data_IF_825163452043
#
_entry.id   IF_825163452043
#
_cell.length_a   1.000
_cell.length_b   1.000
_cell.length_c   1.000
_cell.angle_alpha   90.00
_cell.angle_beta   90.00
_cell.angle_gamma   90.00
#
_symmetry.space_group_name_H-M   'P 1'
#
loop_
_entity.id
_entity.type
_entity.pdbx_description
1 polymer ?
#
# COMPACT_ATOMS: atom_id res chain seq x y z
N UNK A 1 2.66 52.82 16.44
CA UNK A 1 2.46 51.44 16.25
C UNK A 1 2.86 50.99 14.80
N UNK A 2 3.22 49.96 14.32
CA UNK A 2 4.29 49.46 13.43
C UNK A 2 3.71 49.22 12.41
N UNK A 3 3.42 49.75 11.30
CA UNK A 3 1.91 49.57 10.19
C UNK A 3 2.35 48.36 9.29
N UNK A 4 3.15 48.07 9.67
CA UNK A 4 3.72 46.82 8.58
C UNK A 4 4.37 45.42 9.34
N UNK A 5 3.80 45.02 10.46
CA UNK A 5 4.59 43.74 10.92
C UNK A 5 4.17 42.86 10.07
N UNK A 6 4.98 42.00 9.60
CA UNK A 6 5.34 40.44 8.96
C UNK A 6 5.65 39.84 9.98
N UNK A 7 4.91 38.64 10.00
CA UNK A 7 5.30 37.70 11.22
C UNK A 7 4.89 36.31 9.85
N UNK A 8 5.72 34.99 10.29
CA UNK A 8 5.25 33.50 9.42
C UNK A 8 3.56 33.45 9.47
N UNK A 9 2.89 33.71 10.66
CA UNK A 9 1.01 33.49 11.16
C UNK A 9 0.09 34.49 10.17
N UNK A 10 1.15 35.93 10.57
CA UNK A 10 -0.01 36.84 9.87
C UNK A 10 1.11 38.02 8.97
N UNK A 11 0.07 38.54 8.10
CA UNK A 11 1.04 39.59 7.27
C UNK A 11 -0.03 40.73 7.15
N UNK A 12 0.36 42.03 7.86
CA UNK A 12 -0.12 43.52 7.86
C UNK A 12 0.61 44.03 6.97
N UNK A 13 -0.80 44.44 5.90
CA UNK A 13 -0.22 45.49 5.56
C UNK A 13 -1.36 46.94 5.57
N UNK A 14 -0.93 48.01 6.52
CA UNK A 14 -1.29 49.18 6.73
C UNK A 14 -2.26 48.15 8.06
N UNK A 15 -3.62 48.83 8.22
CA UNK A 15 -4.12 48.40 9.67
C UNK A 15 -4.74 47.04 9.16
N UNK A 16 -4.84 46.43 7.79
CA UNK A 16 -5.16 45.16 7.32
C UNK A 16 -4.41 44.28 7.60
N UNK A 17 -4.89 42.96 8.25
CA UNK A 17 -4.08 41.64 8.32
C UNK A 17 -4.64 40.51 8.15
N UNK A 18 -3.91 39.86 7.40
CA UNK A 18 -3.99 38.25 6.61
C UNK A 18 -3.80 36.91 7.43
N UNK A 19 -4.02 36.48 7.65
CA UNK A 19 -3.78 35.15 8.10
C UNK A 19 -3.02 34.17 7.44
N UNK A 20 -2.28 33.03 8.19
CA UNK A 20 -1.95 31.88 7.29
C UNK A 20 -3.15 30.71 7.60
N UNK A 21 -4.21 30.51 6.88
CA UNK A 21 -5.37 30.03 7.45
C UNK A 21 -4.78 28.29 8.16
N UNK A 22 -3.61 27.62 7.48
CA UNK A 22 -3.25 26.56 8.82
C UNK A 22 -2.50 26.88 10.05
N UNK A 23 -2.23 27.89 10.65
CA UNK A 23 -1.26 28.02 11.32
C UNK A 23 -2.44 28.64 12.49
N UNK A 24 -3.29 29.76 11.75
CA UNK A 24 -3.81 31.01 12.72
C UNK A 24 -5.07 30.98 11.68
N UNK A 25 -6.38 31.12 12.40
CA UNK A 25 -7.50 31.80 11.73
C UNK A 25 -8.03 33.49 12.33
N UNK A 26 -7.57 33.87 13.32
CA UNK A 26 -7.92 34.87 14.24
C UNK A 26 -7.42 36.25 14.25
N UNK A 27 -8.00 37.39 14.53
CA UNK A 27 -6.93 38.49 14.50
C UNK A 27 -7.05 38.96 13.07
N UNK A 28 -8.02 38.56 12.02
CA UNK A 28 -7.57 38.74 10.76
C UNK A 28 -9.00 38.72 9.85
N UNK A 29 -8.84 39.83 8.79
CA UNK A 29 -9.84 40.14 7.96
C UNK A 29 -10.65 38.63 7.24
N UNK A 30 -10.19 37.49 7.37
CA UNK A 30 -10.59 36.31 6.85
C UNK A 30 -11.19 35.65 7.72
N UNK A 31 -11.21 35.93 9.03
CA UNK A 31 -11.23 35.05 10.48
C UNK A 31 -12.81 34.25 9.90
N UNK A 32 -13.88 35.02 9.46
CA UNK A 32 -15.15 34.75 9.42
C UNK A 32 -15.60 33.68 8.71
N UNK A 33 -14.89 33.61 7.26
CA UNK A 33 -14.76 32.75 6.31
C UNK A 33 -14.08 31.79 6.67
N UNK A 34 -13.02 31.61 6.96
CA UNK A 34 -11.60 30.43 7.72
C UNK A 34 -12.59 29.88 8.61
N UNK A 35 -13.67 30.58 9.96
CA UNK A 35 -13.68 29.85 10.61
C UNK A 35 -15.23 28.61 10.02
N UNK A 36 -16.01 29.38 9.54
CA UNK A 36 -16.95 28.37 8.45
C UNK A 36 -16.16 27.07 8.05
N UNK A 37 -15.02 27.47 7.15
CA UNK A 37 -14.52 26.67 6.37
C UNK A 37 -14.29 25.21 7.34
N UNK A 38 -13.31 25.32 8.44
CA UNK A 38 -12.95 24.70 8.92
C UNK A 38 -14.18 24.09 9.89
N UNK A 39 -15.33 24.95 10.68
CA UNK A 39 -16.62 24.11 11.24
C UNK A 39 -17.02 23.24 10.23
N UNK A 40 -17.43 23.45 8.57
CA UNK A 40 -17.66 22.60 7.63
C UNK A 40 -17.11 21.33 8.06
N UNK A 41 -15.42 21.08 7.79
CA UNK A 41 -14.54 20.45 7.64
C UNK A 41 -14.71 19.35 9.16
N UNK A 42 -15.02 20.07 9.65
CA UNK A 42 -14.75 19.29 11.03
C UNK A 42 -16.66 18.41 10.77
N UNK A 43 -16.92 18.80 10.72
CA UNK A 43 -18.50 17.81 10.32
C UNK A 43 -18.36 17.11 9.05
N UNK A 44 -17.79 17.47 8.25
CA UNK A 44 -17.81 16.54 7.23
C UNK A 44 -16.99 15.47 7.17
N UNK A 45 -15.69 15.58 7.85
CA UNK A 45 -14.92 14.61 8.49
C UNK A 45 -15.50 14.00 9.21
N UNK A 46 -15.96 14.27 10.30
CA UNK A 46 -16.31 13.43 11.37
C UNK A 46 -17.82 12.82 10.54
N UNK A 47 -18.95 12.60 9.47
CA UNK A 47 -20.08 12.26 8.92
C UNK A 47 -19.29 11.06 8.51
N UNK A 48 -17.85 11.40 7.29
CA UNK A 48 -17.04 10.61 6.86
C UNK A 48 -16.32 9.40 7.99
N UNK A 49 -15.79 9.70 8.79
CA UNK A 49 -15.42 8.70 10.34
C UNK A 49 -16.12 8.00 10.25
N UNK A 50 -17.21 8.34 10.85
CA UNK A 50 -18.80 7.68 11.17
C UNK A 50 -18.94 6.28 10.08
N UNK A 51 -18.75 6.76 8.97
CA UNK A 51 -19.05 5.98 7.66
C UNK A 51 -17.91 4.36 7.94
N UNK A 52 -17.04 5.65 7.60
CA UNK A 52 -15.79 4.56 7.32
C UNK A 52 -15.97 3.77 8.72
N UNK A 53 -15.95 4.17 9.50
CA UNK A 53 -15.67 3.22 11.55
C UNK A 53 -16.63 2.56 11.33
N UNK A 54 -17.99 2.70 11.00
CA UNK A 54 -19.37 1.67 11.13
C UNK A 54 -18.96 0.01 9.82
N UNK A 55 -18.32 0.91 8.61
CA UNK A 55 -18.28 -0.54 7.60
C UNK A 55 -17.01 -1.52 8.37
N UNK A 56 -16.23 -0.42 8.97
CA UNK A 56 -14.99 -1.14 9.38
C UNK A 56 -15.40 -2.14 10.35
N UNK A 57 -15.99 -2.01 11.49
CA UNK A 57 -16.66 -2.99 12.62
C UNK A 57 -17.49 -3.74 12.43
N UNK A 58 -18.08 -3.06 11.17
CA UNK A 58 -19.17 -4.14 10.99
C UNK A 58 -18.04 -5.36 10.07
N UNK A 59 -17.15 -5.28 9.40
CA UNK A 59 -16.39 -6.40 8.49
C UNK A 59 -15.22 -6.92 9.85
N UNK A 60 -14.99 -5.97 10.84
CA UNK A 60 -14.28 -6.73 11.95
C UNK A 60 -14.68 -7.68 12.35
N UNK A 61 -16.01 -7.25 12.87
CA UNK A 61 -17.00 -7.81 14.45
C UNK A 61 -17.95 -9.17 13.89
N UNK A 62 -18.17 -8.54 12.38
CA UNK A 62 -19.86 -9.60 12.33
C UNK A 62 -19.25 -10.26 10.76
N UNK A 63 -18.05 -9.53 10.34
CA UNK A 63 -17.65 -11.11 9.11
C UNK A 63 -16.33 -11.74 10.07
N UNK A 64 -15.74 -11.35 10.79
CA UNK A 64 -14.46 -11.80 11.85
C UNK A 64 -13.17 -11.57 11.23
N UNK A 65 -13.28 -10.56 10.28
CA UNK A 65 -12.16 -9.83 9.37
C UNK A 65 -10.92 -10.07 10.40
N UNK A 66 -9.72 -10.07 10.08
CA UNK A 66 -8.66 -9.65 10.94
C UNK A 66 -8.00 -8.90 10.18
N UNK A 67 -7.53 -7.71 10.76
CA UNK A 67 -6.63 -6.05 9.88
C UNK A 67 -5.21 -6.96 9.59
N UNK A 68 -4.58 -8.09 10.64
CA UNK A 68 -3.64 -8.90 9.93
C UNK A 68 -3.56 -10.42 10.24
N UNK A 69 -3.43 -11.06 9.57
CA UNK A 69 -3.08 -12.65 9.42
C UNK A 69 -1.90 -12.80 9.83
N UNK A 70 -1.99 -13.18 11.33
CA UNK A 70 -0.68 -14.24 12.25
C UNK A 70 -0.95 -15.82 11.87
N UNK A 71 -0.42 -15.42 10.69
CA UNK A 71 -0.11 -17.25 10.37
C UNK A 71 1.41 -17.67 10.24
N UNK A 72 2.40 -18.71 11.10
CA UNK A 72 3.58 -18.88 11.75
C UNK A 72 4.48 -18.28 10.84
N UNK A 73 4.66 -18.23 9.92
CA UNK A 73 6.29 -17.55 8.82
C UNK A 73 6.41 -16.33 8.80
N UNK A 74 5.18 -15.59 9.14
CA UNK A 74 5.51 -14.15 8.36
C UNK A 74 5.17 -12.90 9.58
N UNK A 75 5.61 -12.16 9.94
CA UNK A 75 6.00 -11.21 10.95
C UNK A 75 4.34 -9.93 10.69
N UNK A 76 3.25 -10.68 10.46
CA UNK A 76 1.73 -9.94 9.77
C UNK A 76 1.85 -9.32 9.00
N UNK A 77 0.47 -10.27 7.94
CA UNK A 77 0.28 -9.78 6.14
C UNK A 77 -0.78 -9.03 6.89
N UNK A 78 -0.88 -7.81 6.05
CA UNK A 78 -2.15 -7.13 6.36
C UNK A 78 -3.44 -7.03 5.55
N UNK A 79 -4.59 -7.02 5.92
CA UNK A 79 -5.42 -7.60 4.07
C UNK A 79 -5.41 -5.67 3.88
N UNK A 80 -4.98 -5.58 2.38
CA UNK A 80 -5.23 -3.92 1.87
C UNK A 80 -6.30 -3.67 2.08
N UNK A 81 -7.39 -4.00 1.67
CA UNK A 81 -8.52 -3.23 2.18
C UNK A 81 -9.03 -2.94 3.29
N UNK A 82 -8.92 -4.09 4.37
CA UNK A 82 -9.28 -3.63 5.83
C UNK A 82 -8.51 -2.96 6.57
N UNK A 83 -7.08 -2.67 6.28
CA UNK A 83 -5.89 -1.40 6.65
C UNK A 83 -6.39 -0.23 5.97
N UNK A 84 -6.45 0.04 4.84
CA UNK A 84 -6.97 0.74 4.11
C UNK A 84 -8.40 1.56 4.96
N UNK A 85 -9.49 0.96 4.68
CA UNK A 85 -10.54 1.48 5.77
C UNK A 85 -9.83 2.12 7.35
N UNK A 86 -9.38 1.73 7.94
CA UNK A 86 -8.88 1.84 9.06
C UNK A 86 -7.58 2.96 8.87
N UNK A 87 -6.94 2.98 7.74
CA UNK A 87 -5.73 4.74 7.73
C UNK A 87 -6.92 5.74 7.28
N UNK A 88 -7.66 5.25 6.41
CA UNK A 88 -8.80 6.36 5.98
C UNK A 88 -9.49 6.74 7.51
N UNK A 89 -10.09 5.85 8.07
CA UNK A 89 -10.72 6.13 9.05
C UNK A 89 -9.76 7.15 10.31
N UNK A 90 -8.55 6.71 10.57
CA UNK A 90 -8.25 7.43 11.38
C UNK A 90 -7.17 8.88 10.77
N UNK A 91 -6.97 9.10 9.60
CA UNK A 91 -6.64 10.15 8.75
C UNK A 91 -8.04 10.72 8.94
N UNK A 92 -9.13 10.80 8.52
CA UNK A 92 -10.27 11.63 9.06
C UNK A 92 -10.68 12.14 10.26
N UNK A 93 -10.43 11.23 11.12
CA UNK A 93 -10.34 11.28 12.67
C UNK A 93 -9.31 12.41 13.33
N UNK A 94 -7.90 11.97 12.78
CA UNK A 94 -6.96 13.60 12.51
C UNK A 94 -7.22 14.73 12.01
N UNK A 95 -7.71 14.64 11.10
CA UNK A 95 -8.09 16.14 10.26
C UNK A 95 -9.64 16.67 10.95
N UNK A 96 -10.39 16.02 11.48
CA UNK A 96 -11.55 16.74 12.63
C UNK A 96 -10.78 17.06 13.80
N UNK A 97 -9.89 16.43 14.18
CA UNK A 97 -8.77 17.06 15.55
C UNK A 97 -8.11 18.13 15.24
N UNK A 98 -7.53 18.41 14.17
CA UNK A 98 -6.45 19.40 13.64
C UNK A 98 -7.72 20.60 13.37
N UNK A 99 -8.83 20.08 12.59
CA UNK A 99 -10.16 21.68 12.64
C UNK A 99 -10.39 21.94 14.56
N UNK A 100 -10.63 20.71 15.30
CA UNK A 100 -11.04 21.35 16.27
C UNK A 100 -10.06 22.27 17.24
N UNK A 101 -8.53 21.97 16.93
CA UNK A 101 -7.40 22.42 17.48
C UNK A 101 -7.56 24.43 17.18
N UNK A 102 -7.53 24.07 15.82
CA UNK A 102 -7.53 25.75 14.87
C UNK A 102 -8.73 26.32 15.71
N UNK A 103 -10.12 25.83 15.63
CA UNK A 103 -11.47 26.68 15.80
C UNK A 103 -11.63 27.17 17.46
N UNK A 104 -10.87 26.09 18.71
CA UNK A 104 -10.53 26.66 19.51
C UNK A 104 -9.61 27.51 20.10
N UNK A 105 -8.70 27.64 19.06
CA UNK A 105 -7.92 28.38 19.50
C UNK A 105 -6.72 28.21 20.55
N UNK A 106 -6.69 26.93 20.98
CA UNK A 106 -5.81 26.22 22.31
C UNK A 106 -4.50 26.11 21.68
N UNK A 107 -4.41 26.25 20.42
CA UNK A 107 -2.65 25.90 19.98
C UNK A 107 -1.83 27.04 20.05
N UNK A 108 -2.53 28.36 20.82
CA UNK A 108 -1.12 29.50 20.99
C UNK A 108 -0.11 29.00 21.88
N UNK A 109 -0.57 28.65 22.96
CA UNK A 109 0.51 28.03 23.59
C UNK A 109 1.04 26.78 23.80
N UNK A 110 0.54 25.77 23.08
CA UNK A 110 0.89 24.27 22.77
C UNK A 110 1.94 23.90 21.35
N UNK A 111 2.41 24.30 21.00
CA UNK A 111 3.58 23.79 19.83
C UNK A 111 3.79 22.78 19.59
N UNK A 112 3.72 22.05 21.14
CA UNK A 112 3.96 20.33 21.61
C UNK A 112 3.31 19.88 21.00
N UNK A 113 1.77 20.00 21.43
CA UNK A 113 1.22 18.95 20.72
C UNK A 113 0.30 18.80 18.99
N UNK A 114 1.08 19.73 18.60
CA UNK A 114 1.14 19.29 17.15
C UNK A 114 2.32 18.66 16.44
N UNK A 115 3.55 18.25 17.52
CA UNK A 115 4.29 17.34 17.17
C UNK A 115 4.30 16.26 17.23
N UNK A 116 3.42 15.80 18.68
CA UNK A 116 3.15 14.51 18.87
C UNK A 116 2.14 13.83 17.98
N UNK A 117 1.08 14.93 17.34
CA UNK A 117 0.36 13.63 16.69
C UNK A 117 0.93 13.58 15.45
N UNK A 118 2.12 13.96 14.82
CA UNK A 118 2.60 13.60 13.76
C UNK A 118 3.81 12.45 14.13
N UNK A 119 4.06 12.27 15.72
CA UNK A 119 4.58 10.86 15.99
C UNK A 119 3.98 10.16 16.56
N UNK A 120 2.81 9.86 16.86
CA UNK A 120 1.76 9.07 16.66
C UNK A 120 1.25 8.38 15.79
N UNK A 121 1.34 8.88 14.46
CA UNK A 121 1.31 8.30 12.87
C UNK A 121 2.48 7.49 12.81
N UNK A 122 3.79 7.63 13.01
CA UNK A 122 5.07 7.16 13.06
C UNK A 122 5.25 5.88 13.36
N UNK A 123 4.58 5.56 14.26
CA UNK A 123 4.42 4.12 14.52
C UNK A 123 3.95 2.92 14.45
N UNK A 124 2.86 2.91 13.45
CA UNK A 124 1.73 2.60 13.05
C UNK A 124 2.09 1.00 12.00
N UNK A 125 2.83 1.57 10.84
CA UNK A 125 3.00 0.60 9.54
C UNK A 125 4.55 0.26 9.40
N UNK A 126 4.91 -1.11 9.61
CA UNK A 126 6.25 -2.41 8.99
C UNK A 126 6.06 -3.07 8.73
N UNK A 127 4.65 -3.31 7.97
CA UNK A 127 4.08 -4.87 7.89
C UNK A 127 3.60 -5.41 6.42
N UNK A 128 3.72 -3.81 5.61
CA UNK A 128 2.78 -4.47 4.20
C UNK A 128 3.44 -4.97 2.83
N UNK A 129 4.58 -5.02 2.60
CA UNK A 129 5.60 -5.00 1.08
C UNK A 129 6.08 -6.28 0.65
N UNK A 130 5.23 -7.16 1.38
CA UNK A 130 6.20 -8.73 0.72
C UNK A 130 5.76 -9.74 -0.36
N UNK A 131 4.78 -9.61 -0.44
CA UNK A 131 5.03 -10.79 -2.05
C UNK A 131 4.46 -9.86 -3.78
N UNK A 132 4.42 -9.07 -4.16
CA UNK A 132 4.09 -8.50 -5.29
C UNK A 132 5.75 -7.65 -6.46
N UNK A 133 6.71 -7.47 -5.96
CA UNK A 133 7.55 -6.80 -6.38
C UNK A 133 9.15 -7.01 -6.51
N UNK A 134 10.29 -7.20 -7.23
CA UNK A 134 11.45 -7.23 -7.32
C UNK A 134 12.40 -7.31 -6.28
N UNK A 135 13.12 -7.94 -5.30
CA UNK A 135 13.22 -8.39 -3.85
C UNK A 135 12.39 -7.33 -3.18
N UNK A 136 11.85 -8.03 -2.45
CA UNK A 136 11.10 -8.13 -0.82
C UNK A 136 11.84 -6.84 -0.69
N UNK A 137 13.18 -6.59 0.22
CA UNK A 137 14.13 -5.98 0.29
C UNK A 137 14.42 -4.67 -0.23
N UNK A 138 14.02 -4.60 -1.25
CA UNK A 138 14.02 -3.41 -2.15
C UNK A 138 12.94 -2.49 -2.36
N UNK A 139 12.22 -3.27 -1.97
CA UNK A 139 10.10 -3.36 -1.80
C UNK A 139 10.40 -2.44 -0.45
N UNK A 140 10.75 -3.27 0.49
CA UNK A 140 10.70 -2.31 1.75
C UNK A 140 11.58 -1.23 1.94
N UNK A 141 12.80 -1.12 1.37
CA UNK A 141 13.79 0.07 1.67
C UNK A 141 12.85 1.18 0.96
N UNK A 142 12.21 1.10 -0.14
CA UNK A 142 11.85 1.84 -0.96
C UNK A 142 10.37 2.53 0.22
N UNK A 143 9.73 2.03 0.11
CA UNK A 143 8.27 2.04 1.24
C UNK A 143 9.04 2.34 2.16
N UNK A 144 10.16 2.31 3.02
CA UNK A 144 10.27 2.79 4.60
C UNK A 144 10.71 3.70 4.15
N UNK A 145 11.53 4.46 3.00
CA UNK A 145 12.06 5.82 2.65
C UNK A 145 10.75 6.72 2.25
N UNK A 146 9.91 6.00 2.18
CA UNK A 146 8.85 7.07 1.59
C UNK A 146 7.91 7.25 2.74
N UNK A 147 8.00 6.03 3.63
CA UNK A 147 7.09 6.85 4.88
C UNK A 147 8.11 7.57 5.58
N UNK A 148 9.26 7.27 6.04
CA UNK A 148 9.89 8.30 7.32
C UNK A 148 10.68 9.59 6.63
N UNK A 149 10.69 9.39 5.52
CA UNK A 149 11.74 10.44 4.88
C UNK A 149 10.58 11.65 5.11
N UNK A 150 9.35 11.97 4.85
CA UNK A 150 8.42 13.03 5.01
C UNK A 150 8.54 13.54 6.59
N UNK A 151 8.40 12.21 7.37
CA UNK A 151 8.54 12.64 8.92
C UNK A 151 9.70 12.95 9.01
N UNK A 152 11.14 12.83 8.92
CA UNK A 152 12.18 13.40 9.19
C UNK A 152 12.08 14.66 8.61
N UNK A 153 12.49 14.82 7.12
CA UNK A 153 12.70 16.24 7.08
C UNK A 153 11.83 17.08 6.92
N UNK A 154 10.36 16.86 6.62
CA UNK A 154 9.55 17.96 7.52
C UNK A 154 9.57 18.51 8.74
N UNK A 155 9.77 17.51 9.75
CA UNK A 155 9.67 18.18 11.23
C UNK A 155 11.18 19.37 11.60
N UNK A 156 12.39 18.65 10.53
CA UNK A 156 13.47 19.50 10.56
C UNK A 156 13.25 20.37 10.07
N UNK A 157 12.59 20.60 8.58
CA UNK A 157 12.45 21.79 8.35
C UNK A 157 11.47 22.69 8.92
N UNK A 158 10.72 22.23 9.70
CA UNK A 158 9.10 22.90 10.48
C UNK A 158 9.99 23.41 12.09
N UNK A 159 10.34 22.83 12.32
CA UNK A 159 11.55 23.21 13.44
C UNK A 159 12.37 24.49 13.52
N UNK A 160 13.22 24.22 11.94
CA UNK A 160 13.98 25.01 11.69
C UNK A 160 13.35 26.53 11.49
N UNK A 161 11.93 26.17 10.96
CA UNK A 161 11.54 27.66 10.46
C UNK A 161 10.59 28.14 11.71
N UNK A 162 10.29 27.37 12.97
CA UNK A 162 10.05 27.96 13.68
C UNK A 162 10.79 28.49 14.83
N UNK A 163 12.13 28.11 14.92
CA UNK A 163 13.26 28.66 15.85
C UNK A 163 13.75 30.06 14.61
N UNK A 164 13.56 29.93 13.72
CA UNK A 164 14.16 30.97 12.55
C UNK A 164 13.20 32.14 12.46
N UNK A 165 11.98 32.06 13.04
CA UNK A 165 10.92 33.02 12.84
C UNK A 165 10.85 34.00 13.67
N UNK A 166 11.71 33.81 14.92
CA UNK A 166 12.37 34.86 15.97
C UNK A 166 13.15 35.68 15.54
N UNK A 167 14.33 35.22 14.88
CA UNK A 167 15.51 35.90 14.64
C UNK A 167 15.49 36.04 13.59
N UNK A 168 15.55 35.80 12.27
CA UNK A 168 15.07 36.07 10.92
C UNK A 168 14.45 35.59 9.78
N UNK A 169 13.47 36.30 9.73
CA UNK A 169 11.95 36.11 8.76
C UNK A 169 12.02 35.37 7.78
N UNK A 170 13.37 36.04 7.02
CA UNK A 170 13.73 35.65 5.99
C UNK A 170 14.18 34.45 5.27
N UNK A 171 15.25 34.03 6.08
CA UNK A 171 15.63 32.31 6.59
C UNK A 171 14.61 31.15 6.98
N UNK A 172 13.39 32.03 7.63
CA UNK A 172 12.11 31.26 8.17
C UNK A 172 11.48 30.44 7.19
N UNK A 173 11.14 31.99 6.27
CA UNK A 173 10.11 31.98 4.92
C UNK A 173 10.94 30.88 3.83
N UNK A 174 12.63 31.04 3.64
CA UNK A 174 13.09 29.93 3.30
C UNK A 174 12.63 28.39 2.96
N UNK A 175 13.39 28.20 4.48
CA UNK A 175 12.96 27.07 5.37
C UNK A 175 11.48 26.37 5.26
N UNK A 176 10.65 27.48 5.03
CA UNK A 176 8.94 27.28 5.07
C UNK A 176 9.27 26.80 3.24
N UNK A 177 9.58 27.66 2.65
CA UNK A 177 9.14 27.41 1.02
C UNK A 177 10.32 26.33 0.31
N UNK A 178 11.22 25.49 0.85
CA UNK A 178 11.74 24.33 1.17
C UNK A 178 11.06 23.41 1.33
N UNK A 179 10.29 23.01 2.61
CA UNK A 179 9.64 22.52 3.28
C UNK A 179 8.18 22.20 2.26
N UNK A 180 7.34 23.10 1.64
CA UNK A 180 6.56 22.59 0.44
C UNK A 180 7.55 21.89 -0.78
N UNK A 181 8.69 22.43 -0.93
CA UNK A 181 9.02 21.80 -2.17
C UNK A 181 9.45 20.44 -1.98
N UNK A 182 9.70 19.93 -0.69
CA UNK A 182 10.17 18.76 -0.19
C UNK A 182 8.75 17.87 -0.51
N UNK A 183 7.61 18.65 0.04
CA UNK A 183 6.27 17.78 0.46
C UNK A 183 5.84 17.94 -1.15
N UNK A 184 5.91 18.25 -2.13
CA UNK A 184 5.82 18.47 -3.37
C UNK A 184 6.16 17.23 -4.14
N UNK A 185 7.81 16.91 -3.90
CA UNK A 185 8.59 15.90 -4.13
C UNK A 185 7.44 14.72 -3.66
N UNK A 186 7.80 14.68 -2.37
CA UNK A 186 7.14 13.54 -2.12
C UNK A 186 5.75 12.77 -1.94
N UNK A 187 4.92 14.11 -2.36
CA UNK A 187 3.38 13.32 -3.11
C UNK A 187 3.43 13.53 -4.58
N UNK A 188 4.02 13.99 -5.07
CA UNK A 188 4.74 13.44 -6.37
C UNK A 188 5.07 12.20 -6.89
N UNK A 189 6.26 11.93 -6.38
CA UNK A 189 7.05 10.98 -6.40
C UNK A 189 5.91 9.48 -6.02
N UNK A 190 5.18 9.75 -4.44
CA UNK A 190 4.61 8.81 -3.86
C UNK A 190 3.13 8.72 -5.34
N UNK A 191 2.39 9.56 -5.59
CA UNK A 191 1.43 9.57 -6.78
C UNK A 191 1.84 8.60 -8.20
N UNK A 192 3.37 8.68 -8.59
CA UNK A 192 4.17 8.12 -9.50
C UNK A 192 4.08 6.75 -9.16
N UNK A 193 4.55 6.16 -7.94
CA UNK A 193 4.62 4.83 -7.25
C UNK A 193 3.35 4.32 -7.32
N UNK A 194 2.40 4.65 -7.14
CA UNK A 194 0.88 4.77 -6.85
C UNK A 194 0.09 3.78 -8.46
N UNK A 195 0.82 5.02 -9.64
CA UNK A 195 0.03 5.18 -10.77
C UNK A 195 1.03 3.84 -11.42
N UNK A 196 2.01 3.71 -11.35
CA UNK A 196 2.93 2.69 -11.49
C UNK A 196 2.47 0.68 -11.31
N UNK A 197 2.15 1.09 -10.04
CA UNK A 197 1.88 -0.22 -9.11
C UNK A 197 0.32 -0.41 -9.53
N UNK A 198 -0.29 0.47 -9.20
CA UNK A 198 -1.88 0.57 -9.92
C UNK A 198 -2.17 -0.55 -11.20
N UNK A 199 -0.92 0.40 -12.47
CA UNK A 199 -0.97 0.01 -13.79
C UNK A 199 -0.47 -1.33 -13.84
N UNK A 200 0.49 -1.66 -13.31
CA UNK A 200 1.30 -3.29 -13.05
C UNK A 200 -0.02 -4.03 -12.48
N UNK A 201 -0.35 -3.83 -11.79
CA UNK A 201 -1.12 -4.86 -10.57
C UNK A 201 -2.09 -5.26 -11.61
N UNK A 202 -3.07 -3.94 -12.72
CA UNK A 202 -3.72 -4.46 -13.53
C UNK A 202 -3.64 -4.83 -14.71
N UNK A 203 -2.33 -5.20 -15.04
CA UNK A 203 -1.94 -5.68 -16.53
C UNK A 203 -2.06 -7.12 -15.85
N UNK A 204 -0.84 -7.79 -14.88
CA UNK A 204 -1.20 -8.69 -14.66
C UNK A 204 -2.01 -9.35 -14.33
N UNK A 205 -3.42 -8.71 -13.64
CA UNK A 205 -4.62 -9.67 -13.28
C UNK A 205 -5.58 -9.35 -14.48
N UNK A 206 -5.63 -8.67 -15.90
CA UNK A 206 -5.87 -8.73 -17.04
C UNK A 206 -5.07 -10.18 -17.77
N UNK A 207 -3.74 -10.14 -17.33
CA UNK A 207 -2.76 -11.56 -18.43
C UNK A 207 -3.34 -13.22 -17.44
N UNK A 208 -3.45 -12.87 -16.27
CA UNK A 208 -4.07 -13.63 -15.71
C UNK A 208 -5.67 -14.52 -16.05
N UNK A 209 -6.68 -13.00 -16.27
CA UNK A 209 -7.91 -13.42 -16.50
C UNK A 209 -8.12 -14.27 -18.38
N UNK A 210 -7.15 -13.59 -19.05
CA UNK A 210 -6.94 -14.21 -20.53
C UNK A 210 -6.65 -15.86 -20.37
N UNK A 211 -5.67 -16.04 -19.28
CA UNK A 211 -5.31 -17.61 -19.02
C UNK A 211 -6.79 -18.75 -18.65
N UNK A 212 -7.91 -17.99 -17.82
CA UNK A 212 -8.69 -18.66 -17.34
C UNK A 212 -9.95 -18.67 -18.45
N UNK A 213 -9.96 -17.45 -19.44
CA UNK A 213 -10.47 -17.58 -21.04
C UNK A 213 -10.98 -18.78 -21.59
N UNK A 214 -9.83 -19.81 -21.29
CA UNK A 214 -9.78 -21.21 -22.11
C UNK A 214 -10.15 -21.93 -20.89
N UNK A 215 -10.98 -22.39 -19.98
CA UNK A 215 -11.50 -23.39 -19.13
C UNK A 215 -13.45 -22.98 -19.55
N UNK A 216 -13.95 -23.79 -20.22
CA UNK A 216 -15.01 -23.52 -20.86
C UNK A 216 -16.39 -23.74 -18.95
N UNK A 217 -15.71 -23.61 -18.28
CA UNK A 217 -16.42 -23.88 -17.00
C UNK A 217 -16.65 -22.42 -16.07
N UNK A 218 -16.19 -21.70 -15.95
CA UNK A 218 -16.22 -20.27 -15.14
C UNK A 218 -16.44 -19.31 -15.63
N UNK A 219 -17.85 -19.33 -15.63
CA UNK A 219 -18.78 -17.53 -16.11
C UNK A 219 -18.98 -16.91 -15.14
N UNK A 220 -19.14 -17.45 -13.85
CA UNK A 220 -19.30 -16.47 -12.77
C UNK A 220 -18.32 -16.15 -11.69
N UNK A 221 -17.35 -16.66 -11.79
CA UNK A 221 -15.72 -16.87 -11.42
C UNK A 221 -14.69 -14.97 -12.62
N UNK A 222 -15.64 -15.00 -13.76
CA UNK A 222 -15.20 -13.74 -14.70
C UNK A 222 -15.61 -12.76 -13.74
N UNK A 223 -17.27 -12.93 -13.89
CA UNK A 223 -17.50 -12.08 -13.45
C UNK A 223 -17.40 -11.53 -11.99
N UNK A 224 -16.98 -12.10 -11.08
CA UNK A 224 -16.53 -11.30 -9.72
C UNK A 224 -15.16 -10.75 -9.77
N UNK A 225 -14.01 -11.43 -11.01
CA UNK A 225 -12.94 -10.87 -10.62
C UNK A 225 -12.60 -9.73 -11.70
N UNK A 226 -13.53 -9.68 -12.75
CA UNK A 226 -14.02 -8.06 -13.43
C UNK A 226 -14.18 -7.38 -12.50
N UNK A 227 -15.40 -7.62 -11.56
CA UNK A 227 -15.67 -6.65 -10.58
C UNK A 227 -14.85 -5.60 -9.88
N UNK A 228 -13.99 -7.29 -9.50
CA UNK A 228 -12.50 -6.86 -8.42
C UNK A 228 -11.64 -5.78 -9.06
N UNK A 229 -11.48 -6.01 -10.27
CA UNK A 229 -10.76 -5.14 -10.77
C UNK A 229 -11.01 -3.83 -11.41
N UNK A 230 -12.24 -3.52 -11.38
CA UNK A 230 -12.68 -2.29 -11.41
C UNK A 230 -13.17 -1.59 -10.58
N UNK A 231 -12.75 -2.04 -9.22
CA UNK A 231 -13.13 -1.24 -7.94
C UNK A 231 -11.32 -1.14 -7.70
N UNK A 232 -10.53 -2.06 -7.87
CA UNK A 232 -8.83 -1.44 -8.15
C UNK A 232 -8.48 -0.12 -9.02
N UNK A 233 -9.28 -0.30 -10.03
CA UNK A 233 -9.27 0.75 -10.80
C UNK A 233 -8.92 2.36 -10.34
N UNK A 234 -10.84 1.86 -9.90
CA UNK A 234 -10.98 3.18 -8.73
C UNK A 234 -10.36 3.35 -7.88
N UNK A 235 -10.09 2.94 -7.18
CA UNK A 235 -9.34 3.09 -5.82
C UNK A 235 -8.00 3.64 -6.29
N UNK A 236 -6.81 3.22 -7.43
CA UNK A 236 -5.84 3.75 -8.02
C UNK A 236 -5.95 4.92 -8.55
N UNK A 237 -7.14 5.13 -9.14
CA UNK A 237 -7.44 6.76 -9.98
C UNK A 237 -7.23 7.75 -8.61
N UNK A 238 -8.28 6.91 -7.52
CA UNK A 238 -8.54 8.78 -7.09
C UNK A 238 -7.38 9.02 -5.84
N UNK A 239 -6.70 7.01 -5.18
CA UNK A 239 -5.52 7.77 -4.91
C UNK A 239 -4.57 8.48 -5.61
N UNK A 240 -4.45 8.66 -6.75
CA UNK A 240 -3.49 9.24 -7.34
C UNK A 240 -3.84 10.70 -7.90
N UNK A 241 -5.24 10.47 -8.36
CA UNK A 241 -5.49 12.01 -8.30
C UNK A 241 -5.93 13.15 -7.10
N UNK A 242 -6.31 12.19 -5.83
CA UNK A 242 -5.37 13.03 -4.51
C UNK A 242 -4.08 13.64 -4.30
N UNK A 243 -3.26 12.51 -4.41
CA UNK A 243 -1.64 12.57 -4.48
C UNK A 243 -1.09 13.70 -5.41
N UNK A 244 -1.30 13.36 -6.49
CA UNK A 244 -1.50 14.57 -7.73
C UNK A 244 -1.44 16.19 -7.40
N UNK A 245 -2.77 15.86 -7.30
CA UNK A 245 -3.91 17.13 -6.55
C UNK A 245 -3.20 17.62 -5.76
N UNK A 246 -2.81 17.03 -4.55
CA UNK A 246 -2.34 17.54 -3.23
C UNK A 246 -0.53 18.25 -3.75
N UNK A 247 -0.21 17.53 -4.72
CA UNK A 247 1.41 18.06 -4.93
C UNK A 247 1.39 19.28 -5.72
N UNK A 248 0.75 19.57 -6.22
CA UNK A 248 0.42 20.48 -7.77
C UNK A 248 0.00 21.92 -6.13
N UNK A 249 -1.07 21.40 -5.75
CA UNK A 249 -1.00 22.18 -4.30
C UNK A 249 0.12 22.81 -4.03
N UNK A 250 0.60 22.20 -3.21
CA UNK A 250 1.40 22.28 -2.45
C UNK A 250 2.59 23.02 -3.62
N UNK A 251 3.10 22.84 -4.80
CA UNK A 251 3.80 23.50 -5.16
C UNK A 251 3.44 25.14 -5.52
N UNK A 252 2.06 25.55 -5.86
CA UNK A 252 1.76 26.23 -6.14
C UNK A 252 1.19 27.11 -4.59
N UNK A 253 1.29 26.65 -3.85
CA UNK A 253 1.36 27.48 -2.71
C UNK A 253 2.90 27.79 -1.97
N UNK A 254 3.86 26.81 -2.36
CA UNK A 254 5.21 27.30 -2.16
C UNK A 254 5.68 28.49 -2.93
N UNK A 255 5.18 28.70 -4.23
CA UNK A 255 5.53 29.66 -4.78
C UNK A 255 5.29 31.15 -4.59
N UNK A 256 3.42 30.77 -4.47
CA UNK A 256 2.35 31.88 -4.53
C UNK A 256 2.18 32.46 -3.55
N UNK A 257 2.55 31.62 -2.07
CA UNK A 257 2.68 31.83 -0.46
C UNK A 257 1.96 33.60 -0.47
N UNK A 258 2.79 34.43 -0.74
CA UNK A 258 2.44 35.87 -0.66
C UNK A 258 1.15 36.55 -0.85
N UNK A 259 0.82 36.18 -2.29
CA UNK A 259 0.12 36.21 -3.10
C UNK A 259 -1.56 36.07 -2.18
N UNK A 260 -1.07 34.83 -2.41
CA UNK A 260 -2.12 33.82 -1.64
C UNK A 260 -2.93 34.28 -0.27
N UNK A 261 -2.11 34.37 0.57
CA UNK A 261 -1.96 34.97 2.05
C UNK A 261 -3.08 36.22 1.64
N UNK A 262 -2.39 37.29 1.03
CA UNK A 262 -3.00 39.00 0.67
C UNK A 262 -4.00 38.53 -0.06
N UNK A 263 -4.81 37.33 -0.66
CA UNK A 263 -5.68 37.82 -1.47
C UNK A 263 -7.11 36.78 -0.25
N UNK A 264 -7.80 37.07 0.48
CA UNK A 264 -9.18 36.58 0.92
C UNK A 264 -9.60 35.68 -0.42
N UNK A 265 -10.25 35.21 -1.45
CA UNK A 265 -10.55 34.64 -2.00
C UNK A 265 -9.60 33.56 -2.42
N UNK A 266 -8.29 33.57 -2.73
CA UNK A 266 -7.20 32.74 -3.00
C UNK A 266 -7.00 32.02 -1.34
N UNK A 267 -6.92 32.58 -0.34
CA UNK A 267 -6.85 31.69 0.50
C UNK A 267 -7.97 30.98 1.37
N UNK A 268 -9.54 31.05 0.76
CA UNK A 268 -10.71 30.73 0.84
C UNK A 268 -10.16 29.63 0.21
N UNK A 269 -9.99 29.71 -1.05
CA UNK A 269 -9.87 28.55 -2.07
C UNK A 269 -9.11 27.29 -1.80
N UNK A 270 -8.10 27.96 -1.54
CA UNK A 270 -6.95 27.19 -1.49
C UNK A 270 -7.29 26.19 0.10
N UNK A 271 -7.95 26.68 1.17
CA UNK A 271 -7.96 26.37 2.38
C UNK A 271 -9.36 25.03 2.29
N UNK A 272 -10.45 25.70 1.34
CA UNK A 272 -10.97 24.73 0.77
C UNK A 272 -10.43 23.15 -0.39
N UNK A 273 -9.87 23.14 -0.68
CA UNK A 273 -9.03 22.25 -1.44
C UNK A 273 -8.47 21.56 -0.38
N UNK A 274 -7.15 22.22 0.56
CA UNK A 274 -6.51 21.49 1.14
C UNK A 274 -7.16 20.79 2.31
N UNK A 275 -8.31 21.32 2.87
CA UNK A 275 -9.37 20.79 3.89
C UNK A 275 -10.02 19.82 3.22
N UNK A 276 -10.82 19.44 2.26
CA UNK A 276 -11.64 18.78 1.83
C UNK A 276 -11.37 17.74 0.97
N UNK A 277 -10.11 17.68 0.25
CA UNK A 277 -9.31 16.89 -0.76
C UNK A 277 -9.17 15.57 0.03
N UNK A 278 -8.40 15.57 1.20
CA UNK A 278 -8.83 13.73 1.77
C UNK A 278 -9.47 13.65 2.14
N UNK A 279 -10.68 13.96 2.98
CA UNK A 279 -11.65 13.45 2.97
C UNK A 279 -12.94 13.05 1.79
N UNK A 280 -12.77 14.00 1.07
CA UNK A 280 -13.45 13.40 -0.32
C UNK A 280 -12.99 12.50 -0.84
N UNK A 281 -11.70 12.14 -0.96
CA UNK A 281 -10.80 11.24 -1.82
C UNK A 281 -11.39 9.59 -0.76
N UNK A 282 -11.13 9.97 0.54
CA UNK A 282 -11.59 8.83 1.54
C UNK A 282 -13.39 8.31 1.41
N UNK A 283 -14.32 9.45 1.41
CA UNK A 283 -15.66 8.92 0.96
C UNK A 283 -16.09 8.33 -0.18
N UNK A 284 -14.92 8.53 -1.52
CA UNK A 284 -15.12 7.81 -2.88
C UNK A 284 -14.50 6.73 -2.96
N UNK A 285 -13.31 6.41 -2.22
CA UNK A 285 -12.80 5.27 -1.78
C UNK A 285 -13.67 4.41 -0.82
N UNK A 286 -13.97 5.11 -0.14
CA UNK A 286 -15.07 4.14 0.49
C UNK A 286 -16.61 3.64 0.16
N UNK A 287 -17.20 4.03 -1.02
CA UNK A 287 -17.90 4.45 -2.07
C UNK A 287 -17.84 2.80 -2.89
N UNK A 288 -16.46 3.37 -3.17
CA UNK A 288 -15.41 2.43 -4.37
C UNK A 288 -15.28 0.48 -3.43
N UNK A 289 -15.40 0.72 -2.42
CA UNK A 289 -15.40 -0.44 -1.44
C UNK A 289 -16.57 -0.94 -1.11
N UNK A 290 -17.81 -0.07 -1.23
CA UNK A 290 -19.33 -0.64 -0.89
C UNK A 290 -19.97 -0.84 -1.68
N UNK A 291 -19.13 -0.66 -3.44
CA UNK A 291 -20.30 -0.69 -4.46
C UNK A 291 -20.10 -2.35 -4.90
N UNK A 292 -20.04 -3.13 -4.15
CA UNK A 292 -20.34 -4.96 -4.62
C UNK A 292 -20.48 -5.43 -3.56
N UNK A 293 -21.91 -5.77 -2.70
CA UNK A 293 -22.35 -6.32 -1.55
C UNK A 293 -22.17 -7.88 -1.94
N UNK A 294 -22.07 -8.78 -3.15
CA UNK A 294 -22.29 -9.76 -3.58
C UNK A 294 -20.85 -10.97 -3.35
N UNK A 295 -20.18 -10.42 -2.66
CA UNK A 295 -18.81 -11.20 -3.15
C UNK A 295 -18.57 -11.73 -1.77
N UNK A 296 -19.09 -11.81 -1.05
CA UNK A 296 -19.01 -12.58 0.89
C UNK A 296 -20.39 -13.49 1.02
N UNK A 297 -21.44 -13.75 0.14
CA UNK A 297 -21.82 -15.16 0.43
C UNK A 297 -20.91 -15.81 -0.20
N UNK A 298 -20.28 -16.44 1.00
CA UNK A 298 -19.60 -17.92 1.27
C UNK A 298 -20.50 -18.74 0.01
N UNK A 299 -20.00 -19.52 -0.95
CA UNK A 299 -20.35 -20.81 -1.54
C UNK A 299 -20.52 -21.71 -0.07
N UNK A 300 -22.05 -21.41 0.17
CA UNK A 300 -22.25 -22.53 1.19
C UNK A 300 -21.36 -24.03 0.87
N UNK A 301 -20.08 -24.03 1.37
CA UNK A 301 -19.66 -25.51 1.32
C UNK A 301 -20.46 -26.22 1.39
N UNK A 302 -21.26 -27.02 0.07
CA UNK A 302 -21.78 -28.20 0.30
C UNK A 302 -20.51 -28.91 0.21
N UNK A 303 -20.38 -29.36 1.73
CA UNK A 303 -20.11 -31.09 2.23
C UNK A 303 -21.18 -31.63 1.64
N UNK A 304 -20.80 -32.57 0.53
CA UNK A 304 -21.64 -33.26 0.04
C UNK A 304 -22.52 -33.55 0.73
N UNK A 305 -23.53 -32.97 0.81
CA UNK A 305 -24.77 -34.27 1.64
C UNK A 305 -24.76 -35.66 1.23
N UNK A 306 -24.13 -36.54 2.20
CA UNK A 306 -23.93 -37.38 1.89
C UNK A 306 -25.03 -38.12 2.03
N UNK A 307 -25.74 -38.35 0.32
CA UNK A 307 -26.81 -39.00 0.31
C UNK A 307 -26.55 -40.37 0.79
N UNK A 308 -27.24 -40.68 1.86
CA UNK A 308 -26.84 -41.97 2.31
C UNK A 308 -27.63 -42.71 1.58
N UNK A 309 -27.00 -43.60 0.62
CA UNK A 309 -27.73 -44.84 -0.01
C UNK A 309 -28.29 -45.70 0.59
N UNK A 310 -29.54 -45.57 1.14
CA UNK A 310 -30.38 -46.48 2.55
C UNK A 310 -30.75 -47.40 1.20
N UNK A 311 -29.94 -48.66 0.76
CA UNK A 311 -30.23 -49.58 0.18
C UNK A 311 -30.25 -50.96 1.49
N UNK A 312 -31.68 -50.58 1.36
CA UNK A 312 -32.52 -51.69 2.45
C UNK A 312 -33.87 -51.70 2.17
N UNK A 313 -33.95 -53.43 1.38
CA UNK A 313 -35.33 -53.77 1.46
C UNK A 313 -36.09 -54.17 2.76
N UNK A 314 -37.42 -54.20 2.78
CA UNK A 314 -37.92 -55.38 3.34
C UNK A 314 -38.94 -54.82 3.74
N UNK A 315 -40.68 -54.88 3.63
CA UNK A 315 -41.31 -55.41 4.90
C UNK A 315 -41.71 -54.33 5.74
N UNK A 316 -43.57 -54.08 5.77
CA UNK A 316 -44.65 -54.67 6.74
C UNK A 316 -44.65 -53.29 7.31
N UNK A 317 -46.26 -52.93 7.27
CA UNK A 317 -46.94 -52.35 8.25
C UNK A 317 -47.19 -51.14 9.17
N UNK A 318 -47.86 -50.89 9.18
CA UNK A 318 -48.88 -50.02 10.07
C UNK A 318 -48.27 -49.29 11.69
N UNK A 319 -48.81 -48.34 11.78
CA UNK A 319 -49.49 -47.95 12.80
C UNK A 319 -48.75 -46.50 13.57
N UNK A 320 -49.86 -45.38 13.67
CA UNK A 320 -49.67 -44.13 14.22
C UNK A 320 -49.49 -44.06 15.64
N UNK A 321 -48.70 -43.12 16.32
CA UNK A 321 -48.66 -41.54 17.38
C UNK A 321 -47.71 -41.01 18.06
N UNK A 322 -47.69 -39.84 17.97
CA UNK A 322 -47.66 -38.93 18.76
C UNK A 322 -46.46 -39.04 20.13
N UNK A 323 -45.19 -38.45 20.44
CA UNK A 323 -45.21 -37.61 21.44
C UNK A 323 -43.56 -36.49 21.79
N UNK A 324 -43.70 -35.33 21.87
CA UNK A 324 -42.71 -34.56 22.72
C UNK A 324 -41.72 -35.60 23.55
N UNK A 325 -40.55 -34.94 23.45
CA UNK A 325 -39.61 -34.32 24.65
C UNK A 325 -38.14 -33.93 24.01
N UNK A 326 -37.93 -32.62 25.10
CA UNK A 326 -36.63 -32.18 25.04
C UNK A 326 -35.65 -33.07 25.92
N UNK A 327 -34.33 -33.07 24.99
CA UNK A 327 -33.37 -32.88 26.26
C UNK A 327 -32.04 -32.20 25.79
N UNK A 328 -31.89 -31.44 26.50
CA UNK A 328 -30.17 -30.72 26.87
C UNK A 328 -29.45 -32.49 27.31
N UNK A 329 -28.35 -32.86 26.67
CA UNK A 329 -27.21 -32.70 26.73
C UNK A 329 -25.68 -32.18 26.69
N UNK A 330 -24.79 -31.40 27.88
CA UNK A 330 -23.32 -31.68 27.23
C UNK A 330 -22.63 -32.68 27.60
N UNK A 331 -21.44 -32.84 26.71
CA UNK A 331 -20.57 -33.70 26.68
C UNK A 331 -19.16 -33.17 26.22
N UNK A 332 -18.54 -32.42 27.20
CA UNK A 332 -16.51 -32.12 27.08
C UNK A 332 -16.42 -34.05 26.99
N UNK A 333 -15.77 -34.51 25.45
CA UNK A 333 -14.57 -35.01 25.79
C UNK A 333 -13.28 -35.11 25.12
N UNK A 334 -12.12 -34.38 24.94
CA UNK A 334 -10.70 -35.15 25.22
C UNK A 334 -10.55 -35.51 23.47
N UNK A 335 -9.43 -34.76 22.41
CA UNK A 335 -8.57 -35.30 21.92
C UNK A 335 -7.96 -36.87 21.76
N UNK A 336 -8.12 -37.36 20.31
CA UNK A 336 -7.02 -38.18 20.07
C UNK A 336 -6.58 -37.88 18.24
N UNK A 337 -5.30 -37.77 18.67
CA UNK A 337 -5.07 -37.52 16.72
C UNK A 337 -4.92 -38.92 16.47
N UNK A 338 -5.30 -39.12 15.26
CA UNK A 338 -5.48 -39.94 14.03
C UNK A 338 -4.88 -39.42 12.70
N UNK A 339 -3.76 -39.36 11.84
CA UNK A 339 -3.10 -38.85 10.84
C UNK A 339 -3.76 -40.19 9.75
N UNK A 340 -4.37 -39.31 8.96
CA UNK A 340 -5.30 -40.06 7.39
C UNK A 340 -4.80 -38.93 6.38
N UNK A 341 -3.48 -39.50 6.05
CA UNK A 341 -2.95 -38.78 4.25
C UNK A 341 -4.30 -39.04 3.69
N UNK A 342 -5.24 -38.30 3.36
CA UNK A 342 -6.11 -38.42 2.16
C UNK A 342 -5.81 -36.85 1.15
N UNK A 343 -5.02 -37.26 -0.07
CA UNK A 343 -4.77 -36.30 -1.16
C UNK A 343 -6.35 -35.80 -1.92
N UNK A 344 -6.53 -34.87 -0.94
CA UNK A 344 -7.84 -34.30 -1.71
C UNK A 344 -7.32 -33.03 -2.36
N UNK A 345 -7.07 -33.05 -3.92
CA UNK A 345 -7.36 -32.28 -4.63
C UNK A 345 -8.21 -31.49 -5.34
N UNK A 346 -9.17 -30.82 -4.53
CA UNK A 346 -9.94 -30.11 -4.59
C UNK A 346 -10.37 -28.83 -3.35
N UNK A 347 -9.64 -28.09 -3.39
CA UNK A 347 -9.87 -26.11 -2.95
C UNK A 347 -9.15 -25.51 -3.64
N UNK A 348 -9.54 -25.13 -4.91
CA UNK A 348 -8.65 -23.77 -5.50
C UNK A 348 -9.07 -22.53 -5.04
N UNK A 349 -8.93 -22.55 -3.47
CA UNK A 349 -9.00 -20.86 -2.63
C UNK A 349 -7.22 -20.53 -3.50
N UNK A 350 -7.79 -19.32 -4.14
CA UNK A 350 -6.37 -18.54 -4.50
C UNK A 350 -5.29 -19.06 -3.02
N UNK A 351 -4.96 -19.61 -2.56
CA UNK A 351 -4.34 -19.81 -1.55
C UNK A 351 -2.89 -19.47 -2.03
N UNK A 352 -1.66 -19.33 -0.92
CA UNK A 352 -0.32 -19.10 -1.48
C UNK A 352 0.18 -20.49 -2.00
N UNK A 353 -0.36 -21.45 -1.46
CA UNK A 353 -0.12 -22.63 -2.46
C UNK A 353 -0.43 -23.03 -3.78
N UNK A 354 -1.00 -22.39 -4.11
CA UNK A 354 -0.99 -22.56 -5.74
C UNK A 354 0.27 -21.46 -6.76
N UNK A 355 0.28 -20.10 -5.38
CA UNK A 355 1.61 -19.50 -5.86
C UNK A 355 2.90 -20.03 -5.61
N UNK A 356 2.85 -20.57 -4.93
CA UNK A 356 4.44 -21.25 -4.58
C UNK A 356 4.65 -22.90 -6.15
N UNK A 357 3.92 -23.67 -5.98
CA UNK A 357 4.06 -24.31 -6.82
C UNK A 357 4.07 -24.18 -8.82
N UNK A 358 3.93 -22.61 -8.58
CA UNK A 358 4.42 -21.87 -9.86
C UNK A 358 5.98 -21.42 -9.98
N UNK A 359 5.78 -21.14 -8.69
CA UNK A 359 7.68 -20.42 -8.66
C UNK A 359 8.37 -21.93 -8.74
N UNK A 360 8.48 -22.86 -7.92
CA UNK A 360 8.95 -24.67 -8.48
C UNK A 360 9.02 -25.03 -9.82
N UNK A 361 7.53 -24.67 -10.28
CA UNK A 361 7.70 -25.07 -11.59
C UNK A 361 8.40 -24.13 -12.55
N UNK A 362 8.53 -22.90 -12.40
CA UNK A 362 9.55 -21.61 -13.08
C UNK A 362 10.70 -22.28 -12.87
N UNK A 363 10.96 -22.13 -11.85
CA UNK A 363 12.74 -22.88 -11.30
C UNK A 363 13.19 -24.47 -11.85
N UNK A 364 11.99 -25.32 -11.98
CA UNK A 364 12.15 -26.37 -12.22
C UNK A 364 12.76 -26.18 -14.16
N UNK A 365 11.97 -25.49 -14.51
CA UNK A 365 12.15 -24.90 -16.08
C UNK A 365 13.16 -24.28 -16.64
N UNK A 366 14.00 -23.41 -15.64
CA UNK A 366 14.92 -22.85 -15.50
C UNK A 366 16.28 -23.97 -15.43
N UNK A 367 16.14 -24.93 -14.29
CA UNK A 367 17.42 -25.73 -14.38
C UNK A 367 17.32 -26.38 -15.50
N UNK A 368 15.95 -27.07 -16.15
CA UNK A 368 16.17 -28.05 -17.11
C UNK A 368 16.31 -26.85 -17.92
N UNK A 369 16.34 -26.00 -18.35
CA UNK A 369 17.14 -25.12 -19.78
C UNK A 369 18.45 -25.24 -19.53
N UNK A 370 19.15 -25.13 -18.19
CA UNK A 370 20.60 -25.05 -18.25
C UNK A 370 21.03 -26.34 -18.31
N UNK A 371 19.96 -27.65 -18.61
CA UNK A 371 20.63 -28.94 -18.80
C UNK A 371 20.84 -29.29 -20.01
N UNK A 372 19.66 -28.57 -20.76
CA UNK A 372 19.64 -29.22 -22.28
C UNK A 372 20.53 -29.65 -23.44
N UNK A 373 21.62 -28.03 -23.25
CA UNK A 373 22.19 -28.00 -24.13
C UNK A 373 23.62 -28.81 -24.28
N UNK A 374 23.54 -29.85 -22.86
CA UNK A 374 24.92 -30.75 -22.65
C UNK A 374 24.38 -32.04 -23.37
N UNK A 375 23.52 -32.52 -23.71
CA UNK A 375 22.80 -33.71 -24.26
C UNK A 375 22.73 -33.76 -26.17
N UNK A 376 22.97 -32.21 -26.71
CA UNK A 376 23.00 -32.67 -28.42
C UNK A 376 24.68 -32.63 -28.59
N UNK A 377 25.46 -32.67 -27.53
CA UNK A 377 26.89 -32.68 -28.01
C UNK A 377 26.88 -34.62 -27.56
N UNK A 378 26.40 -35.06 -27.16
CA UNK A 378 26.54 -36.58 -26.69
C UNK A 378 25.70 -37.34 -27.79
N UNK A 379 25.12 -36.93 -28.77
CA UNK A 379 24.31 -37.50 -29.64
C UNK A 379 25.22 -37.34 -30.64
N UNK A 380 25.88 -36.34 -31.18
CA UNK A 380 26.47 -36.52 -32.21
C UNK A 380 27.75 -36.93 -32.20
N UNK A 381 28.15 -37.68 -31.10
CA UNK A 381 29.36 -38.25 -31.01
C UNK A 381 29.49 -39.56 -31.02
N UNK A 382 28.14 -40.38 -31.27
CA UNK A 382 28.01 -41.73 -31.20
C UNK A 382 27.52 -41.84 -33.15
N UNK A 383 27.11 -41.00 -33.97
CA UNK A 383 27.17 -41.46 -35.55
C UNK A 383 28.30 -41.26 -36.29
N UNK A 384 29.54 -41.14 -36.07
CA UNK A 384 30.62 -41.03 -36.82
C UNK A 384 31.66 -42.31 -35.98
N UNK A 385 31.43 -43.75 -36.49
CA UNK A 385 31.81 -44.82 -36.63
C UNK A 385 31.74 -46.08 -37.43
N UNK A 386 31.31 -45.79 -38.74
CA UNK A 386 30.87 -46.32 -39.49
C UNK A 386 31.06 -45.18 -41.66
N UNK A 387 32.34 -45.86 -41.84
CA UNK A 387 32.21 -45.53 -43.31
C UNK A 387 33.82 -44.99 -43.37
N UNK A 388 34.78 -47.02 -42.94
CA UNK A 388 35.72 -46.60 -44.31
C UNK A 388 36.11 -46.65 -45.35
N UNK A 389 36.16 -45.47 -46.49
CA UNK A 389 36.83 -45.72 -47.56
C UNK A 389 37.82 -44.59 -47.94
N UNK A 390 39.30 -44.73 -48.70
CA UNK A 390 39.90 -43.93 -48.96
C UNK A 390 39.77 -42.55 -49.49
N UNK A 391 40.30 -41.50 -49.37
CA UNK A 391 41.39 -40.69 -50.59
C UNK A 391 42.08 -39.69 -49.72
N UNK A 392 43.26 -40.15 -49.93
CA UNK A 392 44.40 -39.06 -50.04
C UNK A 392 44.71 -37.81 -50.80
N UNK A 393 44.32 -36.33 -50.29
CA UNK A 393 44.62 -35.46 -51.17
C UNK A 393 45.26 -34.22 -49.87
N UNK A 394 46.79 -33.66 -50.13
CA UNK A 394 47.27 -33.40 -49.82
C UNK A 394 47.08 -31.57 -49.50
N UNK A 395 46.61 -31.22 -48.71
CA UNK A 395 46.73 -29.23 -49.03
C UNK A 395 47.06 -28.81 -47.60
N UNK A 396 47.65 -27.79 -48.14
CA UNK A 396 48.91 -26.82 -46.96
C UNK A 396 47.77 -26.38 -45.83
N UNK A 397 48.21 -26.92 -44.45
CA UNK A 397 47.39 -26.02 -43.04
C UNK A 397 48.44 -24.74 -42.92
N UNK A 398 47.76 -23.79 -42.57
CA UNK A 398 48.20 -22.31 -42.03
C UNK A 398 48.21 -22.55 -40.77
N UNK A 399 49.06 -22.39 -39.82
CA UNK A 399 48.94 -21.87 -39.02
C UNK A 399 48.51 -21.09 -38.03
N UNK A 400 47.91 -21.28 -37.04
CA UNK A 400 47.40 -19.83 -36.26
C UNK A 400 48.44 -19.43 -35.30
N UNK A 401 48.37 -18.21 -34.73
CA UNK A 401 49.45 -17.19 -34.14
C UNK A 401 48.84 -17.89 -32.65
N UNK A 402 50.53 -17.51 -31.91
CA UNK A 402 50.36 -18.07 -30.01
C UNK A 402 49.62 -16.58 -29.41
N UNK A 403 48.76 -17.29 -28.80
CA UNK A 403 48.31 -16.22 -27.88
C UNK A 403 49.48 -16.03 -26.71
N UNK A 404 49.64 -15.11 -26.34
CA UNK A 404 50.25 -14.99 -24.94
C UNK A 404 49.87 -14.98 -24.04
N UNK A 405 50.14 -16.01 -23.09
CA UNK A 405 49.62 -16.16 -21.28
C UNK A 405 50.60 -14.71 -20.76
N UNK A 406 49.59 -14.04 -19.92
CA UNK A 406 49.42 -12.74 -19.42
C UNK A 406 49.60 -13.60 -17.84
N UNK A 407 50.87 -13.78 -17.50
CA UNK A 407 50.84 -13.99 -15.87
C UNK A 407 51.28 -12.78 -15.17
N UNK A 408 50.25 -12.23 -14.00
CA UNK A 408 50.63 -11.31 -13.15
C UNK A 408 50.17 -12.04 -11.36
N UNK A 409 51.50 -12.31 -11.16
CA UNK A 409 51.61 -12.49 -9.93
C UNK A 409 52.00 -11.26 -8.93
N UNK A 410 51.49 -11.12 -7.71
CA UNK A 410 51.91 -10.37 -6.87
C UNK A 410 52.45 -8.93 -6.66
N UNK A 411 51.89 -7.99 -6.04
CA UNK A 411 52.50 -7.14 -4.54
C UNK A 411 50.97 -6.93 -3.94
N UNK A 412 50.94 -7.08 -2.86
CA UNK A 412 51.60 -6.60 -1.43
C UNK A 412 52.26 -5.17 -1.16
N UNK A 413 51.22 -4.44 -0.75
CA UNK A 413 52.09 -3.52 0.48
C UNK A 413 50.24 -3.34 1.53
N UNK A 414 51.23 -2.51 2.68
CA UNK A 414 50.99 -2.95 3.86
C UNK A 414 50.11 -1.87 4.36
N UNK A 415 49.39 -2.54 6.08
CA UNK A 415 48.86 -2.24 7.11
C UNK A 415 49.07 -0.76 7.29
N UNK A 416 49.26 0.14 7.72
CA UNK A 416 49.26 1.21 8.78
C UNK A 416 48.86 0.78 9.96
N UNK A 417 49.52 1.26 11.48
CA UNK A 417 49.13 0.73 12.90
C UNK A 417 48.64 1.85 13.44
N UNK A 418 48.01 2.01 14.18
CA UNK A 418 47.24 2.60 15.55
C UNK A 418 48.31 3.92 16.05
N UNK A 419 48.17 5.15 16.36
CA UNK A 419 48.18 6.37 17.63
C UNK A 419 47.07 7.34 17.29
N UNK A 420 46.17 7.55 18.60
CA UNK A 420 46.22 7.93 19.93
C UNK A 420 46.20 9.59 19.77
N UNK A 421 45.64 10.02 20.69
CA UNK A 421 45.76 11.80 21.35
C UNK A 421 45.03 12.77 20.38
N UNK A 422 43.74 12.39 20.80
CA UNK A 422 43.37 14.50 21.56
C UNK A 422 42.02 14.25 21.99
#
# INVERSE_FOLDING_TARGET
MENDARTLMRQCIGETCYCDWRLQIYDCVDTHGLKIIYLTMIVFSAIVSLFLFGIFMFRFFVKGHRLFDLNSSSLLKPRPIDCLMFFLTMFNLLRMLTGIILVTNVSQTNVLARTCIAQTLADSHKSTARQWLPSTRTVDTIGLTFLFTPFLLNNVCSIAAGLLAKHDLFKAEVFTRVLYGLWFWHCGSLACAVLYAGIRLLALLTAHLKKFKSSSSGGDQKRRVRAGMIKIRILVTVIFLALAGFAVFLLLYGILRDQIIRSVPGSYVLCIVWNFLGPVASLVACLAVLSNPRIDEKPAIGLPGSSGGGGGGGGGMTTTTTSTSNHITSHMFTTSTAQQDSYDLNHATLSAKAFDAIVDEDEKRKIHAMYTPYNHYLQDAKEIDDDEDEEEVYVGRPTPPAIPLRSSQSNLIPSPYKAAHF
#
